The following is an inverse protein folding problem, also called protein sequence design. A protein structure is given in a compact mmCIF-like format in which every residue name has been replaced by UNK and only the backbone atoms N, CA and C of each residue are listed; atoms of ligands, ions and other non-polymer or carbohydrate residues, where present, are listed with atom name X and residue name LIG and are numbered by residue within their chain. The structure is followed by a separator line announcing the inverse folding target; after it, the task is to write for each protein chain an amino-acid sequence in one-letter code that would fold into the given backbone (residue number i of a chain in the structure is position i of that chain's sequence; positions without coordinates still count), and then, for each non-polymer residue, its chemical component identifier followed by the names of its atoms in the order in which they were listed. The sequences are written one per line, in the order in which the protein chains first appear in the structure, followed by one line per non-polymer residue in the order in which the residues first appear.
data_IF_133446406815
#
_entry.id   IF_133446406815
#
_cell.length_a   1.000
_cell.length_b   1.000
_cell.length_c   1.000
_cell.angle_alpha   90.00
_cell.angle_beta   90.00
_cell.angle_gamma   90.00
#
_symmetry.space_group_name_H-M   'P 1'
#
loop_
_entity.id
_entity.type
_entity.pdbx_description
1 polymer ?
#
# COMPACT_ATOMS: atom_id res chain seq x y z
N UNK A 1 -9.68 -12.40 4.36
CA UNK A 1 -8.40 -11.61 5.21
C UNK A 1 -6.95 -12.32 5.72
N UNK A 2 -7.69 -13.34 5.03
CA UNK A 2 -5.75 -13.94 5.27
C UNK A 2 -4.31 -13.41 4.14
N UNK A 3 -4.81 -13.04 3.20
CA UNK A 3 -4.00 -12.95 2.08
C UNK A 3 -3.08 -11.42 2.84
N UNK A 4 -4.19 -10.55 3.41
CA UNK A 4 -3.93 -8.89 4.18
C UNK A 4 -2.62 -9.23 5.48
N UNK A 5 -2.70 -10.82 6.15
CA UNK A 5 -2.20 -10.62 7.43
C UNK A 5 -0.47 -11.50 6.47
N UNK A 6 -0.93 -11.87 5.66
CA UNK A 6 0.68 -12.51 4.61
C UNK A 6 1.58 -11.67 4.17
N UNK A 7 0.42 -10.97 3.73
CA UNK A 7 1.51 -9.21 2.81
C UNK A 7 1.81 -8.52 4.60
N UNK A 8 1.28 -8.41 5.04
CA UNK A 8 1.83 -7.85 6.16
C UNK A 8 3.06 -8.43 6.85
N UNK A 9 2.76 -9.91 6.82
CA UNK A 9 3.96 -10.86 7.13
C UNK A 9 5.42 -10.41 6.24
N UNK A 10 5.38 -10.30 5.02
CA UNK A 10 6.48 -9.93 4.01
C UNK A 10 6.52 -8.47 4.10
N UNK A 11 5.68 -7.46 4.81
CA UNK A 11 6.12 -6.26 5.18
C UNK A 11 7.03 -5.80 6.48
N UNK A 12 6.71 -6.79 7.32
CA UNK A 12 7.60 -6.67 8.82
C UNK A 12 8.46 -7.33 8.70
N UNK A 13 8.78 -8.79 7.68
CA UNK A 13 9.91 -9.57 7.54
C UNK A 13 11.07 -8.47 6.97
N UNK A 14 11.21 -8.06 6.27
CA UNK A 14 12.33 -7.18 5.46
C UNK A 14 13.16 -6.77 6.80
N UNK A 15 13.39 -7.37 8.22
CA UNK A 15 14.58 -7.01 8.98
C UNK A 15 15.98 -7.74 8.34
N UNK A 16 16.67 -6.89 7.88
CA UNK A 16 18.03 -7.18 8.16
C UNK A 16 19.18 -7.64 7.19
N UNK A 17 18.84 -8.21 6.22
CA UNK A 17 19.88 -8.73 4.90
C UNK A 17 20.19 -8.52 3.70
N UNK A 18 20.36 -7.16 3.20
CA UNK A 18 21.09 -6.82 2.38
C UNK A 18 20.57 -5.32 2.00
N UNK A 19 21.84 -4.30 2.38
CA UNK A 19 21.71 -3.15 2.23
C UNK A 19 22.29 -2.15 0.96
N UNK A 20 21.46 -2.44 -0.20
CA UNK A 20 21.57 -1.35 -1.08
C UNK A 20 21.19 -0.04 -1.27
N UNK A 21 21.66 0.87 -1.67
CA UNK A 21 21.38 2.52 -1.27
C UNK A 21 19.85 2.61 -1.23
N UNK A 22 19.21 1.95 -2.42
CA UNK A 22 18.02 2.18 -2.51
C UNK A 22 16.56 1.55 -1.30
N UNK A 23 17.27 0.77 -0.99
CA UNK A 23 16.55 0.13 0.25
C UNK A 23 16.61 0.96 1.82
N UNK A 24 17.48 2.32 1.51
CA UNK A 24 17.19 3.07 2.80
C UNK A 24 15.93 4.06 2.57
N UNK A 25 15.78 4.40 1.46
CA UNK A 25 14.82 5.32 0.76
C UNK A 25 13.33 4.38 0.86
N UNK A 26 13.54 3.21 1.03
CA UNK A 26 12.44 2.24 1.07
C UNK A 26 11.75 2.06 2.37
N UNK A 27 12.59 2.07 2.93
CA UNK A 27 12.55 2.29 4.81
C UNK A 27 12.49 2.65 5.03
N UNK A 28 12.47 4.32 4.65
CA UNK A 28 12.29 5.43 5.44
C UNK A 28 10.78 6.02 4.99
N UNK A 29 10.48 5.31 3.89
CA UNK A 29 8.89 5.60 3.32
C UNK A 29 7.79 4.74 4.08
N UNK A 30 8.53 3.65 4.33
CA UNK A 30 7.89 2.32 5.07
C UNK A 30 7.81 2.60 6.53
N UNK A 31 8.20 3.51 6.77
CA UNK A 31 8.76 3.63 8.62
C UNK A 31 7.60 4.97 8.49
N UNK A 32 7.59 5.99 7.37
CA UNK A 32 6.56 7.09 7.82
C UNK A 32 5.03 6.64 7.24
N UNK A 33 4.82 5.43 6.64
CA UNK A 33 3.60 5.59 6.15
C UNK A 33 3.02 4.27 7.34
N UNK A 34 3.61 3.56 7.93
CA UNK A 34 3.44 2.75 9.11
C UNK A 34 2.94 3.52 10.31
N UNK A 35 3.83 4.69 10.86
CA UNK A 35 3.29 5.52 11.62
C UNK A 35 2.53 6.46 11.33
N UNK A 36 2.21 6.64 9.79
CA UNK A 36 1.00 7.46 9.48
C UNK A 36 -0.78 6.07 9.60
N UNK A 37 -0.06 4.96 9.57
CA UNK A 37 -1.24 4.01 9.81
C UNK A 37 -1.63 4.04 8.47
N UNK A 38 -1.58 4.63 7.34
CA UNK A 38 -2.72 4.82 6.71
C UNK A 38 -3.03 3.71 5.36
N UNK A 39 -1.17 2.71 4.79
CA UNK A 39 -1.08 1.87 3.62
C UNK A 39 -2.49 0.67 4.09
N UNK A 40 -2.82 0.59 4.85
CA UNK A 40 -3.61 -0.78 5.43
C UNK A 40 -4.81 -0.43 4.79
N UNK A 41 -5.61 1.05 5.26
CA UNK A 41 -6.79 1.39 4.87
C UNK A 41 -7.27 2.30 3.83
N UNK A 42 -5.77 2.50 3.13
CA UNK A 42 -5.32 3.11 1.27
C UNK A 42 -5.51 1.90 0.49
N UNK A 43 -5.04 0.82 1.02
CA UNK A 43 -5.18 -0.55 0.08
C UNK A 43 -6.37 -0.51 0.37
N UNK A 44 -6.86 -1.12 1.51
CA UNK A 44 -8.84 -2.04 1.25
C UNK A 44 -9.52 -0.66 0.31
N UNK A 45 -9.44 0.28 0.61
CA UNK A 45 -10.47 1.50 -0.22
C UNK A 45 -9.78 1.11 -1.35
N UNK A 46 -8.96 1.06 -1.84
CA UNK A 46 -8.61 0.76 -3.45
C UNK A 46 -8.90 -0.40 -4.19
N UNK A 47 -9.03 -1.54 -3.09
CA UNK A 47 -9.64 -2.35 -3.17
C UNK A 47 -11.07 -2.80 -3.35
N UNK A 48 -11.92 -1.77 -2.41
CA UNK A 48 -13.38 -1.91 -2.69
C UNK A 48 -13.43 -0.52 -3.91
N UNK A 49 -12.44 0.30 -5.00
CA UNK A 49 -13.06 1.21 -6.16
C UNK A 49 -13.24 2.61 -5.40
N UNK A 50 -12.61 2.71 -5.07
CA UNK A 50 -12.59 4.07 -3.76
C UNK A 50 -12.27 5.05 -4.58
N UNK A 51 -12.15 6.52 -5.55
CA UNK A 51 -11.76 7.43 -5.75
C UNK A 51 -10.39 7.70 -4.70
N UNK A 52 -9.32 8.79 -5.24
CA UNK A 52 -8.41 9.06 -4.00
C UNK A 52 -8.85 10.08 -3.30
N UNK A 53 -9.62 10.89 -3.71
CA UNK A 53 -10.84 12.16 -3.27
C UNK A 53 -11.56 11.70 -2.14
N UNK A 54 -11.90 10.17 -2.08
CA UNK A 54 -12.87 9.46 -1.44
C UNK A 54 -11.85 8.85 -0.40
N UNK A 55 -11.03 8.48 -0.44
CA UNK A 55 -10.24 7.82 0.21
C UNK A 55 -9.49 8.79 0.95
N UNK A 56 -9.38 9.98 0.48
CA UNK A 56 -8.85 11.17 1.42
C UNK A 56 -9.49 11.84 2.41
N UNK A 57 -11.07 11.90 1.98
CA UNK A 57 -12.20 12.49 2.55
C UNK A 57 -12.35 11.23 3.49
N UNK A 58 -12.07 10.51 3.71
CA UNK A 58 -12.56 9.20 4.60
C UNK A 58 -11.27 9.05 5.47
N UNK A 59 -10.22 8.89 4.99
CA UNK A 59 -8.77 8.99 6.13
C UNK A 59 -8.49 10.01 6.93
N UNK A 60 -9.12 11.47 6.33
CA UNK A 60 -8.73 12.97 6.67
C UNK A 60 -7.13 13.23 6.42
N UNK A 61 -7.45 12.93 5.03
CA UNK A 61 -5.55 12.98 4.29
C UNK A 61 -5.81 14.01 3.31
N UNK A 62 -5.11 14.14 3.02
CA UNK A 62 -4.77 15.31 1.64
C UNK A 62 -4.73 14.12 0.49
N UNK A 63 -4.98 14.57 -0.50
CA UNK A 63 -5.39 13.57 -1.94
C UNK A 63 -4.39 13.25 -2.63
N UNK A 64 -2.72 14.58 -2.49
CA UNK A 64 -1.92 14.05 -2.89
C UNK A 64 -1.20 13.26 -1.70
N UNK A 65 -0.84 12.90 -0.62
CA UNK A 65 -0.86 12.05 0.32
C UNK A 65 -0.98 10.75 -0.23
N UNK A 66 -2.75 10.69 -0.75
CA UNK A 66 -3.11 9.03 -0.66
C UNK A 66 -2.58 8.74 -2.11
N UNK A 67 -2.49 9.44 -3.08
CA UNK A 67 -1.70 9.38 -4.77
C UNK A 67 -0.22 9.18 -4.40
N UNK A 68 0.53 9.58 -3.26
CA UNK A 68 1.80 9.14 -2.99
C UNK A 68 1.80 7.89 -1.91
N UNK A 69 1.11 7.54 -1.42
CA UNK A 69 0.69 6.36 -0.49
C UNK A 69 0.81 5.39 -1.71
N UNK A 70 -0.90 5.94 -2.69
CA UNK A 70 -1.20 4.58 -3.85
C UNK A 70 0.55 4.33 -4.85
N UNK A 71 1.19 5.38 -5.33
CA UNK A 71 1.85 5.10 -6.01
C UNK A 71 3.10 4.60 -5.31
N UNK A 72 3.43 4.45 -4.00
CA UNK A 72 4.44 3.92 -3.25
C UNK A 72 4.04 2.17 -3.34
N UNK A 73 2.75 1.83 -3.11
CA UNK A 73 2.23 0.81 -3.23
C UNK A 73 2.41 0.13 -4.33
N UNK A 74 2.20 0.76 -5.67
CA UNK A 74 2.35 0.23 -6.84
C UNK A 74 3.53 -0.10 -7.30
N UNK A 75 4.46 0.66 -6.87
CA UNK A 75 6.20 0.39 -6.69
C UNK A 75 6.31 -0.58 -6.04
N UNK A 76 5.93 -0.80 -4.87
CA UNK A 76 6.30 -2.17 -4.28
C UNK A 76 6.25 -3.21 -4.62
N UNK A 77 4.58 -3.02 -5.18
CA UNK A 77 4.14 -4.88 -5.88
C UNK A 77 4.11 -4.90 -6.90
N UNK A 78 5.25 -4.26 -8.29
CA UNK A 78 5.71 -3.86 -9.13
C UNK A 78 4.35 -3.47 -9.85
N UNK A 79 3.68 -2.93 -9.76
CA UNK A 79 2.23 -3.06 -10.87
C UNK A 79 2.41 -1.62 -11.17
N UNK A 80 1.68 -1.40 -12.38
CA UNK A 80 1.99 0.11 -13.62
C UNK A 80 0.72 0.86 -13.04
N UNK A 81 -0.44 0.13 -13.02
CA UNK A 81 -1.42 1.24 -13.05
C UNK A 81 -2.67 0.94 -11.47
N UNK A 82 -3.58 1.44 -11.02
CA UNK A 82 -4.27 1.49 -10.08
C UNK A 82 -5.55 -0.08 -10.48
N UNK A 83 -5.89 -0.13 -11.72
CA UNK A 83 -6.36 -1.09 -11.84
C UNK A 83 -5.77 -2.39 -11.58
N UNK A 84 -4.49 -2.56 -11.64
CA UNK A 84 -3.71 -3.83 -11.46
C UNK A 84 -4.00 -3.76 -9.91
N UNK A 85 -3.63 -2.98 -8.91
CA UNK A 85 -3.79 -3.17 -7.49
C UNK A 85 -5.72 -3.00 -7.22
N UNK A 86 -6.31 -2.49 -7.94
CA UNK A 86 -8.25 -2.39 -7.56
C UNK A 86 -8.09 -4.63 -7.92
N UNK A 87 -7.63 -4.87 -8.86
CA UNK A 87 -7.59 -6.26 -9.18
C UNK A 87 -7.27 -7.26 -7.93
N UNK A 88 -5.71 -6.53 -7.36
CA UNK A 88 -5.04 -7.25 -6.45
C UNK A 88 -5.70 -7.35 -4.65
N UNK A 89 -5.83 -6.34 -4.64
CA UNK A 89 -6.60 -5.88 -3.50
C UNK A 89 -8.07 -6.12 -2.99
N UNK A 90 -8.94 -6.86 -4.50
CA UNK A 90 -10.26 -6.96 -3.99
C UNK A 90 -9.71 -8.80 -3.72
N UNK A 91 -9.49 -8.78 -4.02
CA UNK A 91 -8.83 -10.30 -3.24
C UNK A 91 -9.40 -11.48 -4.52
N UNK A 92 -9.41 -12.83 -4.26
CA UNK A 92 -10.16 -14.29 -5.18
C UNK A 92 -11.50 -13.92 -5.28
N UNK A 93 -12.74 -13.32 -6.04
CA UNK A 93 -13.62 -13.70 -6.70
C UNK A 93 -13.78 -14.85 -6.53
N UNK A 94 -14.04 -15.99 -5.27
CA UNK A 94 -14.31 -17.54 -5.28
C UNK A 94 -14.93 -17.46 -6.55
N UNK A 95 -14.68 -18.19 -7.88
CA UNK A 95 -15.77 -18.84 -8.77
C UNK A 95 -15.40 -20.26 -8.73
#
# INVERSE_FOLDING_TARGET
MVEWAECTKSWCICTAAAFEESDVEVNLMRVFWEQVGALGPVYRLVGQGFSDRDIATKLDLTELRVQACIAWILHFLGFTNRNELIRYAAGPTVM
#
